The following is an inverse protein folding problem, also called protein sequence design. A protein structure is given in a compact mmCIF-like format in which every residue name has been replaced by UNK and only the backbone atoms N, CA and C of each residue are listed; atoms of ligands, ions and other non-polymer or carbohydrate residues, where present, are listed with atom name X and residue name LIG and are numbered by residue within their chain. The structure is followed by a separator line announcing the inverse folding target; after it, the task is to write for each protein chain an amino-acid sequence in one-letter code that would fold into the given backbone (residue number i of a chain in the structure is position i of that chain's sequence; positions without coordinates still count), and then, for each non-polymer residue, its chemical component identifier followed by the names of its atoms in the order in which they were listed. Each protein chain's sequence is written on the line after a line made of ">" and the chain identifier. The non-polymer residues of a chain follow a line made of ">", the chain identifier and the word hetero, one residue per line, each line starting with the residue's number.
data_IF_517349673196
#
_entry.id   IF_517349673196
#
_cell.length_a   1.000
_cell.length_b   1.000
_cell.length_c   1.000
_cell.angle_alpha   90.00
_cell.angle_beta   90.00
_cell.angle_gamma   90.00
#
_symmetry.space_group_name_H-M   'P 1'
#
loop_
_entity.id
_entity.type
_entity.pdbx_description
1 polymer ?
#
# COMPACT_ATOMS: atom_id res chain seq x y z
N UNK A 1 -0.81 26.34 14.66
CA UNK A 1 -2.02 26.30 15.77
C UNK A 1 -1.41 25.39 16.89
N UNK A 2 -1.22 26.19 18.00
CA UNK A 2 -1.35 25.88 19.61
C UNK A 2 -2.30 25.75 20.08
N UNK A 3 -2.23 23.90 20.32
CA UNK A 3 -3.52 23.25 20.53
C UNK A 3 -3.34 23.14 22.17
N UNK A 4 -3.47 23.76 23.07
CA UNK A 4 -3.91 23.63 24.80
C UNK A 4 -5.04 22.88 24.83
N UNK A 5 -4.12 20.96 25.03
CA UNK A 5 -5.16 20.62 25.85
C UNK A 5 -4.67 20.38 27.04
N UNK A 6 -5.63 20.84 28.04
CA UNK A 6 -5.87 20.79 29.08
C UNK A 6 -7.16 19.72 29.34
N UNK A 7 -6.14 18.34 29.84
CA UNK A 7 -7.00 17.40 29.98
C UNK A 7 -6.94 17.21 31.77
N UNK A 8 -7.95 17.37 32.41
CA UNK A 8 -8.60 17.23 33.63
C UNK A 8 -7.76 17.14 34.45
N UNK A 9 -7.64 18.11 36.14
CA UNK A 9 -6.76 17.27 37.41
C UNK A 9 -5.80 16.97 37.00
N UNK A 10 -4.76 16.54 36.31
CA UNK A 10 -3.63 16.66 36.33
C UNK A 10 -2.47 17.52 36.19
N UNK A 11 -1.94 17.29 37.30
CA UNK A 11 -0.52 18.70 37.57
C UNK A 11 0.34 18.67 36.50
N UNK A 12 0.06 18.48 35.74
CA UNK A 12 1.22 19.27 34.46
C UNK A 12 0.82 19.69 33.15
N UNK A 13 1.43 20.58 33.43
CA UNK A 13 1.84 21.66 32.01
C UNK A 13 2.34 21.09 31.23
N UNK A 14 2.39 20.92 29.61
CA UNK A 14 2.73 20.62 29.00
C UNK A 14 2.78 21.58 27.75
N UNK A 15 3.85 22.06 26.99
CA UNK A 15 4.09 23.03 25.61
C UNK A 15 4.75 22.45 24.28
N UNK A 16 3.97 22.61 23.12
CA UNK A 16 4.89 21.19 21.83
C UNK A 16 4.47 23.19 21.07
N UNK A 17 5.72 23.10 20.11
CA UNK A 17 5.91 23.71 19.30
C UNK A 17 6.72 22.44 18.00
N UNK A 18 5.80 22.61 16.87
CA UNK A 18 6.41 21.98 15.49
C UNK A 18 6.15 23.08 14.72
N UNK A 19 7.62 22.90 13.62
CA UNK A 19 7.65 23.64 12.71
C UNK A 19 7.97 22.75 11.86
N UNK A 20 7.82 22.95 10.47
CA UNK A 20 7.83 22.09 9.08
C UNK A 20 7.74 22.97 7.94
N UNK A 21 8.93 22.72 6.96
CA UNK A 21 9.21 23.43 5.92
C UNK A 21 9.57 22.54 5.06
N UNK A 22 8.34 23.08 4.07
CA UNK A 22 8.48 21.84 2.37
C UNK A 22 8.95 23.05 1.33
N UNK A 23 9.92 22.34 0.45
CA UNK A 23 10.16 23.17 -0.35
C UNK A 23 10.39 22.19 -1.94
N UNK A 24 9.80 22.52 -2.75
CA UNK A 24 9.28 21.60 -4.10
C UNK A 24 9.46 22.48 -5.30
N UNK A 25 11.23 22.52 -5.87
CA UNK A 25 11.62 23.52 -7.07
C UNK A 25 11.08 22.19 -8.02
N UNK A 26 10.70 23.04 -9.41
CA UNK A 26 9.90 22.53 -10.33
C UNK A 26 10.61 22.96 -11.51
N UNK A 27 11.47 22.94 -12.65
CA UNK A 27 11.80 23.37 -13.52
C UNK A 27 11.53 22.84 -14.60
N UNK A 28 11.32 23.24 -15.62
CA UNK A 28 10.96 22.51 -16.80
C UNK A 28 11.20 23.13 -18.20
N UNK A 29 12.05 23.07 -19.53
CA UNK A 29 11.53 23.56 -20.88
C UNK A 29 11.04 22.31 -21.37
N UNK A 30 9.57 23.20 -22.29
CA UNK A 30 9.12 22.19 -23.36
C UNK A 30 9.13 22.91 -25.22
N UNK A 31 9.22 21.98 -25.80
CA UNK A 31 9.95 22.30 -27.66
C UNK A 31 8.70 21.80 -28.23
N UNK A 32 8.20 21.99 -29.10
CA UNK A 32 6.75 21.54 -29.88
C UNK A 32 7.42 21.65 -31.28
N UNK A 33 7.00 20.95 -32.47
CA UNK A 33 7.32 21.21 -33.98
C UNK A 33 6.60 20.32 -34.78
N UNK A 34 5.66 20.85 -35.57
CA UNK A 34 4.41 20.35 -36.24
C UNK A 34 5.25 20.58 -38.09
N UNK A 35 5.28 19.82 -38.23
CA UNK A 35 5.90 19.85 -39.79
C UNK A 35 4.44 19.60 -41.01
N UNK A 36 4.47 20.16 -41.61
CA UNK A 36 3.40 20.36 -43.39
C UNK A 36 3.14 18.97 -43.57
N UNK A 37 4.19 17.49 -43.55
CA UNK A 37 3.82 16.66 -43.66
C UNK A 37 2.64 15.85 -42.63
N UNK A 38 2.29 16.25 -41.55
CA UNK A 38 1.36 15.64 -40.82
C UNK A 38 2.37 14.94 -39.84
N UNK A 39 3.18 15.70 -39.25
CA UNK A 39 4.33 14.91 -38.18
C UNK A 39 4.28 16.32 -37.01
N UNK A 40 4.14 15.89 -35.69
CA UNK A 40 3.73 16.61 -34.78
C UNK A 40 4.34 16.06 -33.68
N UNK A 41 5.77 16.65 -33.16
CA UNK A 41 6.66 16.28 -32.11
C UNK A 41 6.35 17.42 -31.04
N UNK A 42 6.31 16.59 -29.96
CA UNK A 42 6.85 17.66 -28.33
C UNK A 42 7.56 16.92 -27.27
N UNK A 43 8.66 17.71 -27.51
CA UNK A 43 10.00 17.23 -26.35
C UNK A 43 9.55 18.22 -24.85
N UNK A 44 9.82 17.49 -23.76
CA UNK A 44 9.69 18.09 -22.45
C UNK A 44 10.88 17.88 -21.65
N UNK A 45 11.74 18.20 -21.18
CA UNK A 45 13.17 18.13 -20.13
C UNK A 45 12.51 18.62 -18.70
N UNK A 46 12.85 18.25 -17.65
CA UNK A 46 13.12 18.72 -16.61
C UNK A 46 13.50 18.22 -15.03
N UNK A 47 13.84 18.80 -13.99
CA UNK A 47 13.94 18.96 -12.80
C UNK A 47 13.57 19.07 -12.04
N UNK A 48 12.43 18.39 -11.00
CA UNK A 48 11.72 18.07 -9.57
C UNK A 48 12.97 17.88 -8.49
N UNK A 49 13.18 18.96 -7.38
CA UNK A 49 13.39 18.12 -5.99
C UNK A 49 12.38 18.67 -4.83
N UNK A 50 12.40 17.95 -3.84
CA UNK A 50 11.45 18.11 -2.65
C UNK A 50 12.95 17.77 -1.68
N UNK A 51 12.60 18.47 -0.36
CA UNK A 51 13.13 18.98 0.64
C UNK A 51 12.27 19.22 1.64
N UNK A 52 11.79 18.21 2.58
CA UNK A 52 10.58 18.37 3.49
C UNK A 52 12.41 18.56 4.86
N UNK A 53 11.82 19.36 5.49
CA UNK A 53 12.32 19.54 6.97
C UNK A 53 11.64 19.59 8.35
N UNK A 54 11.48 18.95 9.21
CA UNK A 54 10.78 18.70 10.24
C UNK A 54 11.74 19.31 11.95
N UNK A 55 10.85 20.27 12.87
CA UNK A 55 11.33 19.95 14.32
C UNK A 55 10.70 20.08 14.41
N UNK A 56 10.82 19.39 16.52
CA UNK A 56 9.57 19.65 17.10
C UNK A 56 10.45 19.91 18.45
N UNK A 57 9.80 20.44 19.31
CA UNK A 57 10.17 20.97 20.88
C UNK A 57 8.66 20.63 21.83
N UNK A 58 9.17 20.20 23.21
CA UNK A 58 8.06 19.27 23.84
C UNK A 58 8.94 20.27 25.23
N UNK A 59 8.09 20.84 26.02
CA UNK A 59 8.78 21.00 27.45
C UNK A 59 7.47 20.87 28.29
N UNK A 60 7.54 19.74 29.28
CA UNK A 60 6.49 19.98 30.09
C UNK A 60 6.86 19.86 31.37
N UNK A 61 6.27 20.11 32.86
CA UNK A 61 6.74 20.57 33.77
C UNK A 61 5.41 20.68 34.82
N UNK A 62 5.25 19.46 36.12
CA UNK A 62 4.20 19.05 37.17
C UNK A 62 4.33 19.99 38.36
N UNK A 63 3.22 20.16 39.08
CA UNK A 63 2.83 21.01 40.42
C UNK A 63 2.59 22.31 40.04
N UNK A 64 1.83 22.25 39.10
CA UNK A 64 0.85 23.50 38.60
C UNK A 64 0.51 24.81 40.19
N UNK A 65 0.56 25.62 40.45
CA UNK A 65 0.48 26.54 41.61
C UNK A 65 -0.92 27.63 41.36
N UNK A 66 -1.02 27.34 40.05
CA UNK A 66 -1.44 29.02 39.62
C UNK A 66 -2.80 28.84 38.94
N UNK A 67 -4.16 29.41 38.53
CA UNK A 67 -5.05 29.36 37.79
C UNK A 67 -4.27 29.53 36.47
N UNK A 68 -3.21 30.45 36.01
CA UNK A 68 -2.58 30.80 34.84
C UNK A 68 -1.42 29.73 35.01
N UNK A 69 -1.71 29.09 34.07
CA UNK A 69 -0.77 27.44 33.83
C UNK A 69 0.23 27.61 32.87
N UNK A 70 1.08 28.26 32.73
CA UNK A 70 2.88 27.91 32.44
C UNK A 70 3.43 27.14 32.95
N UNK A 71 4.79 27.44 31.99
CA UNK A 71 6.11 26.53 32.71
C UNK A 71 6.90 27.17 33.74
N UNK A 72 6.51 28.86 34.00
CA UNK A 72 6.81 29.61 35.20
C UNK A 72 6.04 29.24 36.49
N UNK A 73 4.89 28.82 36.29
CA UNK A 73 3.76 28.69 37.29
C UNK A 73 3.83 27.08 37.55
N UNK A 74 4.93 26.07 37.66
CA UNK A 74 4.77 24.35 38.02
C UNK A 74 6.29 24.76 38.50
N UNK A 75 6.36 23.45 39.02
CA UNK A 75 7.88 23.47 40.41
C UNK A 75 8.71 22.33 39.96
N UNK A 76 7.80 21.37 39.73
CA UNK A 76 8.73 19.70 39.67
C UNK A 76 9.04 19.42 38.38
N UNK A 77 9.64 18.35 37.88
CA UNK A 77 9.77 17.41 36.98
C UNK A 77 10.13 17.81 35.63
N UNK A 78 10.98 18.88 35.77
CA UNK A 78 11.00 20.02 34.02
C UNK A 78 11.36 18.64 33.29
N UNK A 79 11.20 18.66 32.22
CA UNK A 79 11.32 17.48 30.51
C UNK A 79 11.24 18.37 29.84
N UNK A 80 12.29 18.65 28.84
CA UNK A 80 12.97 19.23 27.53
C UNK A 80 13.42 18.07 27.11
N UNK A 81 12.43 17.64 25.54
CA UNK A 81 12.81 17.21 24.70
C UNK A 81 12.79 17.46 23.01
N UNK A 82 13.25 17.46 21.93
CA UNK A 82 13.08 18.00 20.63
C UNK A 82 13.83 17.09 19.71
N UNK A 83 13.34 17.05 18.53
CA UNK A 83 13.38 16.17 17.48
C UNK A 83 14.11 17.35 15.84
N UNK A 84 14.71 16.50 15.06
CA UNK A 84 14.58 16.96 14.05
C UNK A 84 15.13 15.77 13.05
N UNK A 85 13.99 15.91 12.29
CA UNK A 85 13.93 15.40 10.82
C UNK A 85 13.47 15.64 9.52
N UNK A 86 14.82 15.06 8.27
CA UNK A 86 14.43 15.47 6.73
C UNK A 86 14.74 14.94 5.92
N UNK A 87 13.70 14.80 5.03
CA UNK A 87 14.25 14.00 3.78
C UNK A 87 14.15 14.75 2.50
N UNK A 88 15.02 14.40 1.75
CA UNK A 88 14.98 14.90 0.48
C UNK A 88 14.49 13.86 -1.23
N UNK A 89 13.98 14.05 -1.79
CA UNK A 89 14.08 13.74 -3.15
C UNK A 89 14.50 14.41 -4.17
N UNK A 90 15.54 14.37 -5.38
CA UNK A 90 15.57 14.49 -6.47
C UNK A 90 15.28 14.03 -8.10
N UNK A 91 14.89 14.58 -9.17
CA UNK A 91 14.91 13.46 -9.91
C UNK A 91 14.80 14.26 -11.53
N UNK A 92 15.13 13.94 -12.78
CA UNK A 92 15.63 14.42 -13.95
C UNK A 92 14.07 13.53 -14.59
N UNK A 93 13.85 14.03 -15.28
CA UNK A 93 12.27 13.92 -16.04
C UNK A 93 12.45 14.33 -17.62
N UNK A 94 12.64 13.15 -18.50
CA UNK A 94 12.00 13.69 -19.77
C UNK A 94 10.80 13.19 -20.38
N UNK A 95 10.26 13.37 -21.52
CA UNK A 95 9.01 13.23 -22.00
C UNK A 95 9.20 13.56 -23.76
N UNK A 96 8.51 12.71 -24.77
CA UNK A 96 8.50 12.65 -26.20
C UNK A 96 7.50 12.28 -26.52
N UNK A 97 6.55 13.27 -26.70
CA UNK A 97 5.53 12.59 -27.61
C UNK A 97 5.58 12.83 -29.28
N UNK A 98 4.86 11.75 -29.82
CA UNK A 98 4.58 11.82 -31.19
C UNK A 98 3.12 11.91 -31.64
N UNK A 99 3.34 12.47 -32.36
CA UNK A 99 1.47 12.17 -33.64
C UNK A 99 1.76 12.34 -34.91
N UNK A 100 0.98 11.46 -35.75
CA UNK A 100 1.30 11.48 -37.19
C UNK A 100 -0.49 11.73 -37.53
N UNK A 101 -0.65 12.76 -38.31
CA UNK A 101 -2.09 12.77 -38.42
C UNK A 101 -2.98 12.59 -37.95
N UNK A 102 -2.92 12.65 -36.68
CA UNK A 102 -3.89 12.11 -35.22
C UNK A 102 -4.37 10.60 -34.87
N UNK A 103 -2.98 9.60 -36.38
CA UNK A 103 -3.54 8.52 -36.37
C UNK A 103 -2.74 7.55 -35.51
N UNK A 104 -1.26 7.94 -35.40
CA UNK A 104 -0.52 6.97 -35.06
C UNK A 104 0.04 8.04 -33.69
N UNK A 105 -0.59 7.74 -32.41
CA UNK A 105 0.14 8.55 -31.44
C UNK A 105 1.53 7.29 -30.63
N UNK A 106 2.20 8.11 -29.98
CA UNK A 106 3.67 7.72 -29.20
C UNK A 106 3.81 8.41 -28.05
N UNK A 107 4.07 7.97 -27.33
CA UNK A 107 4.62 8.83 -26.29
C UNK A 107 5.54 7.91 -25.41
N UNK A 108 6.43 8.68 -24.76
CA UNK A 108 7.86 7.88 -24.24
C UNK A 108 8.47 9.13 -22.94
N UNK A 109 8.26 8.43 -21.65
CA UNK A 109 8.12 9.02 -20.38
C UNK A 109 9.54 8.22 -19.98
N UNK A 110 10.62 8.94 -19.39
CA UNK A 110 11.82 8.94 -18.53
C UNK A 110 11.85 9.86 -17.07
N UNK A 111 11.55 8.83 -15.88
CA UNK A 111 12.18 9.67 -14.76
C UNK A 111 13.25 8.85 -14.09
N UNK A 112 14.66 9.31 -14.15
CA UNK A 112 15.42 9.70 -13.47
C UNK A 112 15.60 9.70 -11.56
N UNK A 113 14.84 8.83 -10.36
CA UNK A 113 14.77 9.92 -9.49
C UNK A 113 15.55 9.26 -8.59
N UNK A 114 15.95 10.15 -7.30
CA UNK A 114 16.81 10.09 -6.35
C UNK A 114 15.92 10.37 -4.97
N UNK A 115 16.39 9.56 -3.56
CA UNK A 115 16.24 9.99 -2.51
C UNK A 115 17.00 9.58 -1.21
N UNK A 116 16.71 10.62 -0.56
CA UNK A 116 18.02 10.90 0.68
C UNK A 116 17.20 9.24 1.54
N UNK A 117 16.41 8.61 1.37
CA UNK A 117 15.38 7.35 2.06
C UNK A 117 16.66 5.87 1.73
N UNK A 118 17.59 5.94 1.20
CA UNK A 118 18.09 4.43 0.93
C UNK A 118 19.53 5.33 0.67
N UNK A 119 19.95 4.08 1.01
CA UNK A 119 21.84 3.93 0.91
C UNK A 119 22.30 4.26 -1.04
N UNK A 120 23.42 5.36 -0.71
CA UNK A 120 23.93 5.43 -1.45
C UNK A 120 23.35 4.93 -2.93
N UNK A 121 24.01 3.27 -3.00
CA UNK A 121 24.06 2.50 -4.29
C UNK A 121 22.59 1.94 -4.35
N UNK A 122 21.67 2.23 -3.79
CA UNK A 122 20.15 2.21 -4.09
C UNK A 122 19.39 3.30 -4.19
N UNK A 123 20.19 4.66 -4.09
CA UNK A 123 19.56 5.46 -3.79
C UNK A 123 18.92 6.10 -4.90
N UNK A 124 19.47 5.53 -6.46
CA UNK A 124 19.31 6.18 -7.68
C UNK A 124 17.85 5.36 -8.19
N UNK A 125 17.02 5.32 -9.18
CA UNK A 125 16.37 4.36 -9.97
C UNK A 125 15.44 5.33 -11.03
N UNK A 126 15.46 4.46 -12.20
CA UNK A 126 15.28 4.66 -13.49
C UNK A 126 13.47 4.08 -13.39
N UNK A 127 12.87 4.97 -13.80
CA UNK A 127 11.09 4.34 -14.17
C UNK A 127 10.92 4.99 -15.57
N UNK A 128 10.51 4.73 -16.40
CA UNK A 128 10.63 4.53 -17.84
C UNK A 128 8.78 3.64 -18.05
N UNK A 129 8.47 4.98 -19.00
CA UNK A 129 6.90 4.46 -19.36
C UNK A 129 6.86 4.92 -21.05
N UNK A 130 6.06 4.29 -21.44
CA UNK A 130 5.90 4.30 -22.86
C UNK A 130 4.28 3.94 -23.31
N UNK A 131 3.77 4.55 -24.40
CA UNK A 131 2.49 4.63 -24.37
C UNK A 131 1.94 4.79 -25.90
N UNK A 132 1.22 3.83 -26.79
CA UNK A 132 1.35 3.88 -28.12
C UNK A 132 -0.78 3.92 -28.33
N UNK A 133 -0.76 4.53 -29.43
CA UNK A 133 -2.61 4.62 -29.56
C UNK A 133 -2.65 4.29 -30.93
N UNK A 134 -3.22 3.85 -31.94
CA UNK A 134 -3.70 3.44 -33.28
C UNK A 134 -5.56 4.53 -33.10
N UNK A 135 -5.57 5.10 -33.92
CA UNK A 135 -6.93 5.89 -34.31
C UNK A 135 -7.20 4.98 -35.37
N UNK A 136 -7.92 4.50 -35.50
CA UNK A 136 -8.32 3.52 -36.42
C UNK A 136 -9.37 4.17 -37.52
N UNK A 137 -10.26 5.43 -36.64
CA UNK A 137 -11.06 5.99 -37.42
C UNK A 137 -10.99 6.53 -38.34
N UNK A 138 -9.43 7.33 -38.52
CA UNK A 138 -9.17 8.18 -39.36
C UNK A 138 -8.46 7.57 -40.50
N UNK A 139 -8.10 6.31 -40.34
CA UNK A 139 -7.79 5.29 -41.84
C UNK A 139 -8.46 5.76 -43.12
N UNK A 140 -7.98 5.33 -44.17
CA UNK A 140 -9.00 5.62 -44.93
C UNK A 140 -9.67 4.12 -45.68
N UNK A 141 -9.46 3.29 -44.98
CA UNK A 141 -10.42 1.90 -44.88
C UNK A 141 -11.16 1.87 -44.25
N UNK A 142 -11.22 2.98 -43.29
CA UNK A 142 -12.48 3.09 -42.29
C UNK A 142 -13.18 4.30 -42.50
N UNK A 143 -13.40 5.04 -44.02
CA UNK A 143 -13.66 5.82 -44.19
C UNK A 143 -15.67 5.39 -44.62
N UNK A 144 -16.08 4.45 -44.84
CA UNK A 144 -17.21 3.99 -45.22
C UNK A 144 -17.77 3.67 -43.97
N UNK A 145 -17.30 3.50 -42.81
CA UNK A 145 -17.81 3.22 -41.24
C UNK A 145 -17.71 4.80 -40.74
N UNK A 146 -17.25 5.91 -40.93
CA UNK A 146 -16.86 7.22 -40.14
C UNK A 146 -18.65 7.92 -39.71
N UNK A 147 -19.88 7.44 -40.78
CA UNK A 147 -20.58 8.01 -40.25
C UNK A 147 -21.20 7.07 -39.77
N UNK A 148 -21.20 5.98 -38.71
CA UNK A 148 -21.71 5.09 -37.80
C UNK A 148 -20.69 5.23 -36.59
N UNK A 149 -18.83 5.06 -36.95
CA UNK A 149 -18.59 5.38 -35.72
C UNK A 149 -17.56 5.89 -35.77
N UNK A 150 -16.98 6.97 -34.91
CA UNK A 150 -17.08 8.51 -35.18
C UNK A 150 -15.54 8.49 -34.63
N UNK A 151 -15.47 7.27 -33.64
CA UNK A 151 -14.30 7.14 -32.77
C UNK A 151 -13.88 6.00 -32.38
N UNK A 152 -12.75 5.41 -33.19
CA UNK A 152 -12.32 3.98 -32.37
C UNK A 152 -10.99 4.02 -33.00
N UNK A 153 -10.28 3.88 -31.18
CA UNK A 153 -8.78 4.09 -30.79
C UNK A 153 -8.30 3.30 -30.49
N UNK A 154 -7.22 2.11 -30.74
CA UNK A 154 -6.40 1.21 -29.70
C UNK A 154 -5.82 2.04 -29.09
N UNK A 155 -5.01 1.33 -28.08
CA UNK A 155 -4.17 1.86 -27.22
C UNK A 155 -3.56 0.93 -26.01
N UNK A 156 -1.94 1.16 -25.76
CA UNK A 156 -1.52 -0.01 -25.04
C UNK A 156 -0.49 1.23 -24.82
N UNK A 157 -0.18 0.52 -22.95
CA UNK A 157 0.77 1.35 -22.31
C UNK A 157 1.13 0.16 -21.55
N UNK A 158 2.60 0.48 -21.44
CA UNK A 158 3.43 0.47 -20.63
C UNK A 158 4.59 1.21 -19.43
N UNK A 159 4.14 1.05 -18.06
CA UNK A 159 5.25 1.99 -17.35
C UNK A 159 5.85 1.42 -15.80
N UNK A 160 6.89 1.84 -15.31
CA UNK A 160 7.51 1.67 -14.60
C UNK A 160 6.86 2.87 -13.47
N UNK A 161 6.87 2.62 -11.84
CA UNK A 161 6.73 3.91 -11.07
C UNK A 161 7.34 3.56 -10.15
N UNK A 162 8.30 4.01 -9.26
CA UNK A 162 8.58 3.42 -7.69
C UNK A 162 7.67 4.48 -6.92
N UNK A 163 8.16 3.41 -5.67
CA UNK A 163 7.39 4.01 -4.54
C UNK A 163 9.04 3.62 -3.18
N UNK A 164 8.50 5.07 -2.88
CA UNK A 164 9.94 5.11 -2.03
C UNK A 164 9.82 5.42 -0.34
N UNK A 165 8.16 5.24 0.13
CA UNK A 165 7.64 5.10 1.27
C UNK A 165 8.26 4.18 2.16
N UNK A 166 9.00 5.13 3.36
CA UNK A 166 9.75 3.77 4.32
C UNK A 166 8.74 4.25 6.26
N UNK A 167 8.57 3.28 6.76
CA UNK A 167 8.12 3.80 7.88
C UNK A 167 8.88 4.55 8.62
N UNK A 168 10.20 4.62 8.24
CA UNK A 168 11.03 5.50 8.78
C UNK A 168 12.11 6.57 7.90
N UNK A 169 11.98 7.90 7.61
CA UNK A 169 12.79 8.55 7.34
C UNK A 169 14.43 7.76 6.84
N UNK A 170 14.81 7.44 8.16
CA UNK A 170 16.64 6.68 8.20
C UNK A 170 16.75 5.23 8.79
N UNK A 171 16.08 4.48 7.42
CA UNK A 171 15.80 2.80 7.75
C UNK A 171 17.32 2.61 7.63
N UNK A 172 18.46 3.27 7.29
CA UNK A 172 19.66 2.30 7.50
C UNK A 172 20.76 2.89 8.54
N UNK A 173 20.09 3.82 9.34
CA UNK A 173 21.27 4.05 10.40
C UNK A 173 20.41 3.63 11.82
N UNK A 174 21.79 3.37 12.10
CA UNK A 174 21.42 2.27 13.75
C UNK A 174 21.54 3.58 14.55
N UNK A 175 20.17 3.50 15.44
CA UNK A 175 20.01 4.55 16.57
C UNK A 175 20.15 3.82 17.81
N UNK A 176 20.54 4.89 18.68
CA UNK A 176 20.24 3.72 20.40
C UNK A 176 19.45 4.99 20.77
N UNK A 177 18.10 4.22 21.53
CA UNK A 177 17.49 4.80 22.50
C UNK A 177 18.23 5.17 23.37
N UNK A 178 18.00 5.85 24.03
CA UNK A 178 18.68 6.73 25.33
C UNK A 178 17.49 6.74 26.71
N UNK A 179 17.42 6.15 27.92
CA UNK A 179 16.45 6.35 28.64
C UNK A 179 15.38 5.57 27.94
N UNK A 180 14.63 4.86 27.79
CA UNK A 180 14.01 3.98 27.17
C UNK A 180 13.57 2.99 27.61
N UNK A 181 12.42 2.79 28.21
CA UNK A 181 12.04 1.35 28.38
C UNK A 181 11.67 0.32 27.19
N UNK A 182 11.16 -0.78 27.26
CA UNK A 182 10.63 -1.44 26.18
C UNK A 182 9.27 -1.12 25.41
N UNK A 183 8.81 -0.20 26.37
CA UNK A 183 7.59 0.36 25.84
C UNK A 183 7.65 2.16 24.91
N UNK A 184 8.81 1.62 24.79
CA UNK A 184 9.50 3.76 24.53
C UNK A 184 8.76 4.54 25.47
N UNK A 185 8.24 4.35 26.48
CA UNK A 185 8.67 5.59 27.69
C UNK A 185 9.87 6.17 28.15
N UNK A 186 10.20 6.97 28.85
CA UNK A 186 11.07 7.38 29.67
C UNK A 186 11.70 6.77 30.71
N UNK A 187 12.47 5.70 30.60
CA UNK A 187 12.79 5.24 31.98
C UNK A 187 14.34 5.38 32.21
N UNK A 188 14.63 5.74 33.41
CA UNK A 188 16.26 5.81 33.96
C UNK A 188 16.48 4.24 34.48
N UNK A 189 17.38 3.84 34.74
CA UNK A 189 18.15 2.77 35.80
C UNK A 189 17.06 2.24 36.76
N UNK A 190 16.73 1.09 36.99
CA UNK A 190 15.65 0.30 37.98
C UNK A 190 17.43 0.68 39.43
N UNK A 191 18.52 0.54 39.44
CA UNK A 191 19.67 0.54 40.44
C UNK A 191 19.91 1.74 40.38
N UNK A 192 20.17 2.22 41.70
CA UNK A 192 21.17 3.86 41.73
C UNK A 192 23.02 3.05 41.87
N UNK A 193 23.43 4.66 41.11
CA UNK A 193 25.21 5.04 41.37
C UNK A 193 25.40 6.10 41.52
N UNK A 194 25.76 5.97 42.73
CA UNK A 194 26.18 7.01 43.82
C UNK A 194 25.04 8.00 44.33
N UNK A 195 24.03 7.43 44.47
CA UNK A 195 22.50 7.69 44.32
C UNK A 195 21.60 8.41 43.66
N UNK A 196 22.27 8.21 42.40
CA UNK A 196 21.42 8.47 41.44
C UNK A 196 21.22 7.65 40.46
N UNK A 197 20.01 7.40 39.93
CA UNK A 197 19.72 6.74 38.51
C UNK A 197 20.43 6.92 37.38
N UNK A 198 20.73 5.87 36.78
CA UNK A 198 21.79 6.29 35.68
C UNK A 198 21.10 6.02 34.30
N UNK A 199 21.44 6.36 33.52
CA UNK A 199 20.85 6.71 32.17
C UNK A 199 20.97 5.11 31.85
N UNK A 200 20.29 4.81 30.96
CA UNK A 200 19.63 3.24 30.21
C UNK A 200 19.76 3.37 28.90
N UNK A 201 20.70 2.25 28.01
CA UNK A 201 20.38 2.73 26.44
C UNK A 201 19.62 1.38 26.77
N UNK A 202 19.09 0.96 25.20
CA UNK A 202 18.61 -0.39 24.87
C UNK A 202 19.56 -0.50 23.95
N UNK A 203 19.68 -1.95 23.32
CA UNK A 203 20.14 -2.04 22.44
C UNK A 203 20.03 -1.51 20.59
N UNK A 204 20.35 -1.23 19.98
CA UNK A 204 19.45 -0.53 18.38
C UNK A 204 19.12 -1.97 17.63
N UNK A 205 18.16 -1.47 17.25
CA UNK A 205 17.38 -2.27 16.27
C UNK A 205 18.61 -2.46 15.18
N UNK A 206 18.19 -3.69 14.27
CA UNK A 206 19.22 -3.88 13.31
C UNK A 206 18.37 -3.18 12.14
N UNK A 207 19.43 -2.79 11.23
CA UNK A 207 18.58 -2.05 9.96
C UNK A 207 19.42 -2.68 8.66
N UNK A 208 18.51 -2.52 8.00
CA UNK A 208 18.80 -3.22 5.96
C UNK A 208 19.68 -2.33 5.37
N UNK A 209 20.87 -2.81 5.08
CA UNK A 209 21.43 -1.94 3.83
C UNK A 209 21.13 -2.28 2.44
N UNK A 210 20.33 -3.20 2.55
CA UNK A 210 19.64 -3.75 0.83
C UNK A 210 18.37 -3.14 0.64
N UNK A 211 17.98 -1.97 1.49
CA UNK A 211 16.41 -1.48 1.54
C UNK A 211 16.27 -0.24 -0.15
N UNK A 212 15.55 -0.86 -0.95
CA UNK A 212 15.78 0.14 -1.98
C UNK A 212 14.23 0.18 -2.97
N UNK A 213 13.94 0.97 -4.07
CA UNK A 213 12.57 1.39 -4.05
C UNK A 213 11.99 0.26 -4.21
N UNK A 214 10.65 0.25 -3.77
CA UNK A 214 9.13 -0.84 -4.22
C UNK A 214 9.35 0.14 -5.85
N UNK A 215 8.86 -1.22 -6.81
CA UNK A 215 8.28 -1.02 -8.18
C UNK A 215 7.58 -1.34 -8.60
N UNK A 216 6.45 -0.43 -9.31
CA UNK A 216 5.02 -1.09 -9.61
C UNK A 216 5.31 -1.03 -11.02
N UNK A 217 4.90 -2.00 -12.19
CA UNK A 217 5.23 -1.90 -13.32
C UNK A 217 3.43 -2.31 -13.73
N UNK A 218 3.11 -1.51 -14.70
CA UNK A 218 1.59 -1.63 -14.78
C UNK A 218 1.83 -1.68 -16.65
N UNK A 219 0.96 -3.01 -17.17
CA UNK A 219 0.54 -2.77 -18.62
C UNK A 219 -0.59 -2.93 -18.76
N UNK A 220 -1.39 -1.56 -19.19
CA UNK A 220 -2.79 -1.58 -19.98
C UNK A 220 -3.00 -1.50 -21.45
N UNK A 221 -4.25 -2.22 -21.99
CA UNK A 221 -4.31 -2.32 -23.13
C UNK A 221 -6.10 -1.90 -23.17
N UNK A 222 -6.06 -1.06 -24.10
CA UNK A 222 -7.97 -0.74 -23.99
C UNK A 222 -7.91 -0.09 -25.57
N UNK A 223 -9.69 -0.13 -25.52
CA UNK A 223 -9.94 0.41 -26.78
C UNK A 223 -10.87 2.37 -26.26
N UNK A 224 -11.37 2.78 -27.29
CA UNK A 224 -12.18 4.17 -27.28
C UNK A 224 -13.11 3.87 -28.30
N UNK A 225 -14.34 3.60 -28.35
CA UNK A 225 -15.50 3.54 -29.55
C UNK A 225 -16.23 4.27 -28.88
N UNK A 226 -16.30 5.37 -30.15
CA UNK A 226 -17.67 6.33 -30.25
C UNK A 226 -18.41 5.92 -31.26
N UNK A 227 -20.07 5.96 -30.98
CA UNK A 227 -20.96 5.40 -32.40
C UNK A 227 -21.89 5.90 -32.49
N UNK A 228 -23.07 6.00 -33.17
CA UNK A 228 -24.58 6.30 -33.58
C UNK A 228 -24.32 8.26 -33.34
N UNK A 229 -23.14 9.14 -33.91
CA UNK A 229 -22.86 10.33 -33.80
C UNK A 229 -22.94 10.71 -31.93
N UNK A 230 -21.87 10.13 -31.60
CA UNK A 230 -21.73 10.09 -30.05
C UNK A 230 -22.49 9.92 -29.08
N UNK A 231 -23.86 9.16 -29.05
CA UNK A 231 -24.87 8.72 -28.24
C UNK A 231 -24.73 7.74 -27.76
N UNK A 232 -23.20 6.97 -28.55
CA UNK A 232 -22.85 5.62 -27.89
C UNK A 232 -21.74 5.67 -27.51
N UNK A 233 -21.13 5.74 -26.40
CA UNK A 233 -19.67 5.80 -26.15
C UNK A 233 -19.19 4.68 -25.59
N UNK A 234 -18.17 3.64 -25.90
CA UNK A 234 -17.55 2.55 -25.17
C UNK A 234 -16.29 2.75 -24.61
N UNK A 235 -15.90 2.77 -23.76
CA UNK A 235 -14.04 2.00 -22.90
C UNK A 235 -14.15 0.97 -22.27
N UNK A 236 -13.17 0.33 -22.71
CA UNK A 236 -12.77 -1.03 -22.17
C UNK A 236 -11.11 -1.01 -22.32
N UNK A 237 -11.02 -1.70 -20.85
CA UNK A 237 -9.55 -1.97 -20.57
C UNK A 237 -9.03 -2.60 -19.91
N UNK A 238 -8.01 -3.60 -20.68
CA UNK A 238 -7.66 -4.79 -19.13
C UNK A 238 -5.97 -4.15 -18.64
N UNK A 239 -5.81 -4.48 -17.38
CA UNK A 239 -4.51 -4.15 -16.95
C UNK A 239 -4.34 -5.62 -16.19
N UNK A 240 -3.08 -5.25 -16.33
CA UNK A 240 -1.95 -5.47 -15.45
C UNK A 240 -0.73 -5.17 -14.69
N UNK A 241 -1.30 -5.32 -13.12
CA UNK A 241 0.32 -4.42 -11.98
C UNK A 241 0.61 -5.01 -11.60
N UNK A 242 2.14 -5.20 -11.63
CA UNK A 242 3.39 -5.91 -10.76
C UNK A 242 3.54 -5.30 -9.83
N UNK A 243 3.64 -5.15 -8.36
CA UNK A 243 4.07 -4.73 -7.83
C UNK A 243 5.58 -5.86 -7.19
N UNK A 244 6.57 -5.03 -7.19
CA UNK A 244 7.98 -5.81 -7.10
C UNK A 244 9.03 -5.21 -6.09
N UNK A 245 9.39 -6.08 -4.85
CA UNK A 245 9.96 -5.49 -4.42
C UNK A 245 9.78 -4.58 -3.06
N UNK A 246 8.68 -4.76 -2.97
CA UNK A 246 7.77 -4.12 -1.74
C UNK A 246 8.44 -4.93 -0.49
N UNK A 247 8.29 -4.14 0.71
CA UNK A 247 8.74 -4.22 1.75
C UNK A 247 7.90 -5.33 2.56
N UNK A 248 8.10 -6.38 3.00
CA UNK A 248 7.65 -7.16 3.15
C UNK A 248 8.14 -7.76 4.99
N UNK A 249 7.71 -8.54 5.64
CA UNK A 249 7.82 -9.08 6.83
C UNK A 249 9.64 -9.68 6.99
N UNK A 250 10.03 -9.44 8.51
CA UNK A 250 11.47 -9.85 8.68
C UNK A 250 11.62 -11.07 8.58
N UNK A 251 12.71 -11.49 7.18
CA UNK A 251 12.60 -13.31 7.54
C UNK A 251 13.02 -13.31 9.23
N UNK A 252 12.26 -14.91 9.42
CA UNK A 252 12.22 -15.62 10.70
C UNK A 252 14.14 -15.90 11.01
N UNK A 253 14.47 -15.12 12.17
CA UNK A 253 16.08 -15.60 12.63
C UNK A 253 15.84 -16.15 14.00
N UNK A 254 16.39 -16.84 14.45
CA UNK A 254 16.12 -17.74 15.83
C UNK A 254 16.22 -16.83 17.51
N UNK A 255 15.13 -17.05 18.08
CA UNK A 255 15.30 -15.84 18.92
C UNK A 255 15.98 -15.58 20.05
N UNK A 256 16.72 -16.40 19.73
CA UNK A 256 18.40 -15.48 20.54
C UNK A 256 19.18 -14.53 20.35
N UNK A 257 18.49 -14.20 19.58
CA UNK A 257 19.46 -13.03 18.76
C UNK A 257 18.88 -11.84 20.06
N UNK A 258 17.44 -12.08 20.23
CA UNK A 258 16.91 -10.88 20.56
C UNK A 258 16.74 -9.58 20.65
N UNK A 259 17.06 -9.21 19.52
CA UNK A 259 16.47 -8.16 18.39
C UNK A 259 15.66 -8.14 17.52
N UNK A 260 14.81 -7.07 17.17
CA UNK A 260 14.03 -7.09 15.89
C UNK A 260 14.95 -6.84 15.04
N UNK A 261 14.76 -7.66 13.64
CA UNK A 261 15.24 -7.87 12.33
C UNK A 261 14.49 -7.14 11.40
N UNK A 262 15.50 -6.66 10.51
CA UNK A 262 14.57 -5.72 10.02
C UNK A 262 14.36 -5.96 9.03
N UNK A 263 12.69 -4.78 8.46
CA UNK A 263 11.70 -5.35 7.46
C UNK A 263 13.14 -5.35 5.80
N UNK A 264 12.58 -6.27 4.66
CA UNK A 264 13.86 -6.42 3.55
C UNK A 264 12.73 -6.32 2.22
N UNK A 265 13.29 -5.71 1.03
CA UNK A 265 12.30 -5.90 -0.22
C UNK A 265 12.21 -7.48 -0.45
N UNK A 266 11.08 -8.34 -0.27
CA UNK A 266 10.68 -9.57 0.19
C UNK A 266 9.21 -10.21 -0.82
N UNK A 267 8.57 -9.28 -0.98
CA UNK A 267 7.31 -8.96 -1.44
C UNK A 267 7.27 -8.80 -2.92
N UNK A 268 6.48 -9.46 -3.42
CA UNK A 268 5.61 -8.93 -4.84
C UNK A 268 4.50 -10.17 -4.95
N UNK A 269 3.98 -9.38 -5.67
CA UNK A 269 2.40 -9.45 -5.74
C UNK A 269 1.78 -8.71 -6.78
N UNK A 270 0.81 -9.53 -7.95
CA UNK A 270 0.42 -8.85 -9.30
C UNK A 270 -1.36 -8.56 -8.77
N UNK A 271 -1.55 -7.51 -9.58
CA UNK A 271 -2.85 -7.25 -9.81
C UNK A 271 -3.63 -7.54 -11.11
N UNK A 272 -4.63 -8.18 -11.61
CA UNK A 272 -4.82 -7.85 -12.99
C UNK A 272 -6.33 -8.27 -13.06
N UNK A 273 -7.22 -6.85 -14.16
CA UNK A 273 -8.44 -7.01 -13.90
C UNK A 273 -8.85 -6.23 -15.68
N UNK A 274 -10.17 -5.58 -15.32
CA UNK A 274 -10.74 -5.14 -16.38
C UNK A 274 -12.22 -4.10 -16.18
N UNK A 275 -11.99 -3.03 -16.78
CA UNK A 275 -12.80 -2.05 -17.05
C UNK A 275 -13.62 -1.64 -18.43
N UNK A 276 -14.81 -2.15 -18.13
CA UNK A 276 -15.84 -1.77 -19.07
C UNK A 276 -16.77 -0.49 -18.68
N UNK A 277 -16.82 0.49 -19.43
CA UNK A 277 -18.26 1.65 -19.60
C UNK A 277 -18.67 1.99 -20.60
N UNK A 278 -19.75 1.91 -20.55
CA UNK A 278 -20.84 2.21 -21.55
C UNK A 278 -21.41 3.59 -21.73
N UNK A 279 -21.14 4.65 -22.07
CA UNK A 279 -22.39 5.77 -21.71
C UNK A 279 -23.15 5.78 -23.02
N UNK A 280 -24.44 6.03 -22.84
CA UNK A 280 -25.60 6.10 -23.86
C UNK A 280 -25.80 7.32 -22.96
N UNK A 281 -26.41 8.45 -24.60
CA UNK A 281 -26.72 9.74 -24.69
C UNK A 281 -27.63 10.28 -25.83
N UNK A 282 -28.80 10.29 -25.47
CA UNK A 282 -29.87 11.12 -26.59
C UNK A 282 -30.76 12.07 -26.02
N UNK A 283 -31.30 12.42 -27.28
CA UNK A 283 -32.15 13.45 -26.98
C UNK A 283 -33.46 13.52 -27.94
N UNK A 284 -34.35 13.39 -26.83
CA UNK A 284 -36.26 13.41 -27.57
C UNK A 284 -36.87 15.03 -27.50
N UNK A 285 -36.70 15.60 -28.67
CA UNK A 285 -37.32 16.66 -28.42
C UNK A 285 -35.95 17.43 -27.25
N UNK A 286 -36.66 18.46 -26.53
CA UNK A 286 -36.22 19.11 -25.52
C UNK A 286 -35.83 18.75 -24.45
N UNK A 287 -35.93 17.15 -24.10
CA UNK A 287 -35.51 16.20 -23.48
C UNK A 287 -34.54 15.52 -23.78
N UNK A 288 -33.38 16.10 -22.75
CA UNK A 288 -32.05 15.29 -22.59
C UNK A 288 -31.33 14.11 -21.59
N UNK A 289 -31.32 13.38 -22.04
CA UNK A 289 -31.19 11.41 -21.14
C UNK A 289 -29.91 10.90 -21.70
N UNK A 290 -29.28 10.39 -20.32
CA UNK A 290 -28.33 9.57 -20.54
C UNK A 290 -27.85 8.56 -19.32
N UNK A 291 -27.44 7.68 -19.70
CA UNK A 291 -26.88 6.18 -18.90
C UNK A 291 -26.06 6.04 -19.11
N UNK A 292 -25.16 6.15 -18.16
CA UNK A 292 -23.91 5.15 -17.55
C UNK A 292 -23.65 3.51 -17.04
N UNK A 293 -23.40 2.92 -17.52
CA UNK A 293 -22.89 1.69 -16.96
C UNK A 293 -21.48 1.08 -16.82
N UNK A 294 -20.89 1.45 -15.80
CA UNK A 294 -19.27 0.52 -15.26
C UNK A 294 -19.69 -0.49 -14.62
N UNK A 295 -18.67 -1.54 -15.25
CA UNK A 295 -18.50 -2.65 -14.67
C UNK A 295 -16.83 -2.84 -14.82
N UNK A 296 -16.29 -3.73 -13.38
CA UNK A 296 -15.05 -3.84 -13.66
C UNK A 296 -14.83 -5.10 -12.38
N UNK A 297 -13.78 -5.79 -12.83
CA UNK A 297 -13.13 -6.70 -12.16
C UNK A 297 -11.79 -7.01 -11.91
N UNK A 298 -11.30 -7.28 -10.39
CA UNK A 298 -9.92 -7.49 -10.35
C UNK A 298 -9.55 -8.56 -9.23
N UNK A 299 -8.53 -9.09 -9.76
CA UNK A 299 -7.72 -10.43 -9.24
C UNK A 299 -6.36 -10.05 -8.65
N UNK A 300 -6.08 -9.79 -7.06
CA UNK A 300 -4.94 -9.76 -6.45
C UNK A 300 -4.45 -11.41 -6.00
N UNK A 301 -3.16 -11.51 -6.52
CA UNK A 301 -1.99 -12.73 -6.16
C UNK A 301 -1.16 -12.27 -5.99
N UNK A 302 -0.71 -12.93 -4.83
CA UNK A 302 0.63 -12.72 -4.16
C UNK A 302 2.15 -13.53 -4.98
N UNK A 303 2.85 -12.85 -5.66
CA UNK A 303 3.68 -13.97 -6.80
C UNK A 303 4.63 -14.56 -5.49
N UNK A 304 5.28 -13.57 -4.29
CA UNK A 304 6.37 -14.17 -3.72
C UNK A 304 6.12 -13.50 -2.30
N UNK A 305 6.15 -14.35 -1.68
CA UNK A 305 5.49 -14.01 -0.17
C UNK A 305 7.18 -15.13 1.11
N UNK A 306 7.81 -13.87 1.93
CA UNK A 306 8.61 -15.28 2.58
C UNK A 306 7.63 -15.71 4.02
N UNK A 307 7.74 -16.98 3.59
CA UNK A 307 6.72 -17.90 4.46
C UNK A 307 7.60 -19.56 4.81
N UNK A 308 9.02 -19.11 5.34
CA UNK A 308 10.01 -20.48 5.51
C UNK A 308 9.71 -21.64 6.15
N UNK A 309 7.95 -21.37 6.89
CA UNK A 309 7.30 -22.51 7.99
C UNK A 309 6.35 -23.13 7.02
N UNK A 310 6.23 -22.58 5.96
CA UNK A 310 5.07 -22.53 5.15
C UNK A 310 3.56 -22.79 5.63
N UNK A 311 3.52 -21.89 6.67
CA UNK A 311 2.58 -21.44 7.44
C UNK A 311 1.25 -20.97 6.00
N UNK A 312 0.23 -22.06 6.21
CA UNK A 312 -0.61 -21.29 4.94
C UNK A 312 -1.88 -20.53 6.12
N UNK A 313 -2.44 -20.95 7.11
CA UNK A 313 -3.42 -20.67 8.53
C UNK A 313 -2.84 -20.74 9.13
N UNK A 314 -2.43 -19.59 10.56
CA UNK A 314 -2.32 -19.23 11.88
C UNK A 314 -3.77 -19.28 12.70
N UNK A 315 -3.79 -20.18 13.76
CA UNK A 315 -4.79 -20.10 14.49
C UNK A 315 -4.73 -18.88 15.02
N UNK A 316 -4.22 -18.05 15.21
CA UNK A 316 -4.41 -16.56 15.55
C UNK A 316 -4.28 -15.41 14.76
N UNK A 317 -4.38 -15.74 13.52
CA UNK A 317 -4.09 -14.52 12.32
C UNK A 317 -4.61 -15.95 11.16
N UNK A 318 -5.51 -15.41 11.03
CA UNK A 318 -6.40 -15.97 9.46
C UNK A 318 -5.80 -15.46 8.31
N UNK A 319 -4.84 -14.62 8.06
CA UNK A 319 -4.47 -13.52 7.28
C UNK A 319 -2.89 -14.03 6.69
N UNK A 320 -2.40 -15.13 6.95
CA UNK A 320 -1.08 -15.55 6.88
C UNK A 320 -0.87 -15.92 4.93
N UNK A 321 -0.08 -14.83 4.39
CA UNK A 321 0.30 -14.54 3.23
C UNK A 321 1.35 -15.94 2.80
N UNK A 322 0.73 -16.52 1.43
CA UNK A 322 1.85 -17.46 1.18
C UNK A 322 2.03 -17.21 -0.23
N UNK A 323 2.82 -17.63 -1.56
CA UNK A 323 3.46 -17.37 -2.22
C UNK A 323 2.07 -18.50 -3.44
N UNK A 324 1.34 -17.71 -4.21
CA UNK A 324 -0.31 -17.96 -4.89
C UNK A 324 -1.22 -17.78 -3.75
N UNK A 325 -1.56 -17.31 -3.24
CA UNK A 325 -2.31 -16.75 -2.09
C UNK A 325 -3.11 -15.12 -3.00
N UNK A 326 -4.46 -15.31 -3.16
CA UNK A 326 -5.47 -14.70 -3.44
C UNK A 326 -5.78 -13.71 -2.08
N UNK A 327 -5.15 -12.29 -2.41
CA UNK A 327 -5.85 -11.11 -1.26
C UNK A 327 -6.93 -10.69 -1.09
N UNK A 328 -8.08 -10.98 -0.20
CA UNK A 328 -9.04 -10.67 -0.04
C UNK A 328 -9.54 -11.95 0.34
N UNK A 329 -9.30 -13.59 -0.37
CA UNK A 329 -9.72 -14.92 0.32
C UNK A 329 -10.69 -14.80 1.65
N UNK A 330 -11.41 -15.35 1.26
CA UNK A 330 -12.64 -15.24 3.01
C UNK A 330 -12.57 -16.78 3.24
N UNK A 331 -11.81 -17.55 4.42
CA UNK A 331 -11.79 -19.20 5.04
C UNK A 331 -12.80 -19.27 5.76
N UNK A 332 -13.36 -20.53 5.49
CA UNK A 332 -14.08 -20.57 6.23
C UNK A 332 -14.19 -22.58 6.59
N UNK A 333 -14.85 -22.52 7.31
CA UNK A 333 -15.47 -24.40 7.53
C UNK A 333 -16.63 -24.65 6.51
N UNK A 334 -16.62 -25.51 5.66
CA UNK A 334 -17.33 -26.26 4.94
C UNK A 334 -18.36 -26.79 5.62
N UNK A 335 -19.59 -26.25 5.13
CA UNK A 335 -21.03 -27.08 6.16
C UNK A 335 -21.68 -28.00 5.19
N UNK A 336 -22.08 -29.09 6.48
CA UNK A 336 -22.33 -30.28 5.12
C UNK A 336 -24.07 -30.16 5.38
N UNK A 337 -24.23 -29.29 6.45
CA UNK A 337 -25.72 -28.99 6.50
C UNK A 337 -26.18 -28.81 8.14
N UNK A 338 -27.56 -28.35 8.66
CA UNK A 338 -27.86 -28.57 9.89
C UNK A 338 -28.43 -29.88 10.11
N UNK A 339 -27.85 -30.13 11.20
CA UNK A 339 -28.72 -31.05 11.98
C UNK A 339 -30.07 -31.20 12.91
N UNK A 340 -31.29 -31.71 11.84
CA UNK A 340 -32.23 -32.23 12.32
C UNK A 340 -33.25 -32.39 13.50
N UNK A 341 -32.10 -33.46 14.04
CA UNK A 341 -32.29 -34.17 15.22
C UNK A 341 -31.06 -34.02 15.91
N UNK A 342 -30.95 -34.65 17.65
CA UNK A 342 -29.83 -34.74 18.64
C UNK A 342 -29.10 -36.22 17.81
N UNK A 343 -30.09 -37.36 17.28
CA UNK A 343 -29.17 -37.86 16.89
C UNK A 343 -28.76 -38.14 15.43
N UNK A 344 -28.78 -37.47 14.77
CA UNK A 344 -28.13 -36.98 13.70
C UNK A 344 -27.09 -36.30 13.90
N UNK A 345 -27.11 -35.20 15.00
CA UNK A 345 -25.60 -34.23 15.23
C UNK A 345 -24.86 -35.67 16.11
N UNK A 346 -25.61 -36.50 16.80
CA UNK A 346 -24.65 -37.62 17.46
C UNK A 346 -23.53 -38.45 16.38
N UNK A 347 -24.73 -38.85 15.03
CA UNK A 347 -24.06 -39.66 14.64
C UNK A 347 -23.10 -39.37 13.57
N UNK A 348 -23.24 -37.86 13.35
CA UNK A 348 -21.86 -37.10 12.84
C UNK A 348 -20.86 -37.16 13.21
N UNK A 349 -20.51 -36.51 14.65
CA UNK A 349 -19.61 -36.03 15.81
C UNK A 349 -19.14 -37.97 15.74
N UNK A 350 -20.12 -38.62 16.10
CA UNK A 350 -19.23 -40.24 15.73
C UNK A 350 -18.26 -40.51 14.88
N UNK A 351 -18.69 -39.96 13.58
CA UNK A 351 -18.03 -39.90 12.53
C UNK A 351 -16.55 -39.44 12.83
N UNK A 352 -16.14 -38.74 13.59
CA UNK A 352 -15.10 -37.65 13.94
C UNK A 352 -14.49 -37.79 15.22
N UNK A 353 -13.64 -39.20 15.43
CA UNK A 353 -13.15 -39.66 16.70
C UNK A 353 -12.19 -38.87 17.20
N UNK A 354 -11.53 -38.15 16.75
CA UNK A 354 -10.36 -37.75 17.45
C UNK A 354 -10.81 -36.24 17.53
N UNK A 355 -11.55 -35.86 17.83
CA UNK A 355 -12.58 -34.35 18.93
C UNK A 355 -13.46 -33.64 17.83
N UNK A 356 -13.99 -34.15 16.63
CA UNK A 356 -15.44 -33.86 15.89
C UNK A 356 -15.25 -32.31 15.97
N UNK A 357 -15.72 -31.60 15.80
CA UNK A 357 -16.05 -30.35 16.44
C UNK A 357 -16.30 -29.55 17.46
N UNK A 358 -15.23 -30.19 18.25
CA UNK A 358 -15.38 -29.79 19.62
C UNK A 358 -14.38 -28.20 19.75
N UNK A 359 -13.44 -27.48 19.08
CA UNK A 359 -12.62 -26.68 18.87
C UNK A 359 -13.60 -25.49 18.65
N UNK A 360 -14.38 -25.74 18.02
CA UNK A 360 -15.76 -24.91 17.52
C UNK A 360 -16.44 -23.94 19.15
N UNK A 361 -16.86 -25.17 19.59
CA UNK A 361 -18.13 -25.31 20.56
C UNK A 361 -18.33 -26.53 21.06
N UNK A 362 -19.12 -26.73 22.09
CA UNK A 362 -19.59 -27.60 22.91
C UNK A 362 -20.92 -27.92 23.08
N UNK A 363 -21.69 -28.92 23.24
CA UNK A 363 -23.27 -29.30 23.36
C UNK A 363 -24.07 -29.50 22.15
N UNK A 364 -23.66 -29.74 21.22
CA UNK A 364 -24.04 -29.88 19.64
C UNK A 364 -25.20 -30.68 19.62
N UNK A 365 -26.40 -30.22 19.01
CA UNK A 365 -27.37 -31.04 18.81
C UNK A 365 -28.37 -30.49 17.64
N UNK A 366 -29.52 -31.35 17.76
CA UNK A 366 -30.71 -30.79 16.65
C UNK A 366 -30.90 -29.10 16.15
N UNK A 367 -30.40 -28.22 15.40
CA UNK A 367 -30.54 -27.40 14.84
C UNK A 367 -29.16 -26.74 14.40
N UNK A 368 -28.33 -27.12 14.83
CA UNK A 368 -26.92 -27.16 14.76
C UNK A 368 -26.07 -27.20 13.74
N UNK A 369 -24.63 -26.61 13.03
CA UNK A 369 -24.36 -26.50 11.95
C UNK A 369 -23.46 -28.20 11.94
N UNK A 370 -23.95 -28.84 10.70
CA UNK A 370 -22.32 -29.95 10.79
C UNK A 370 -21.41 -29.77 9.74
N UNK A 371 -20.18 -29.77 10.22
CA UNK A 371 -18.90 -29.24 9.70
C UNK A 371 -18.13 -30.10 9.22
N UNK A 372 -17.49 -30.15 7.85
CA UNK A 372 -16.71 -31.19 6.79
C UNK A 372 -15.51 -31.57 7.40
N UNK A 373 -14.93 -32.65 7.32
CA UNK A 373 -13.78 -33.34 8.33
C UNK A 373 -13.15 -33.31 6.58
N UNK A 374 -12.52 -32.23 6.00
CA UNK A 374 -11.91 -32.26 4.36
C UNK A 374 -10.72 -33.06 4.69
N UNK A 375 -9.93 -32.91 5.57
CA UNK A 375 -8.91 -33.73 5.72
C UNK A 375 -8.79 -35.05 6.55
N UNK A 376 -9.97 -35.73 6.50
CA UNK A 376 -9.76 -37.06 7.24
C UNK A 376 -9.22 -37.61 8.58
N UNK A 377 -8.96 -36.37 9.30
CA UNK A 377 -8.20 -36.80 10.14
C UNK A 377 -9.14 -37.26 11.74
N UNK A 378 -10.23 -36.98 11.55
CA UNK A 378 -11.23 -37.20 12.49
C UNK A 378 -12.24 -35.93 13.65
N UNK A 379 -11.43 -35.26 12.73
CA UNK A 379 -11.32 -33.54 13.49
C UNK A 379 -12.11 -32.80 12.68
N UNK A 380 -12.52 -31.52 13.32
CA UNK A 380 -12.84 -29.83 12.55
C UNK A 380 -12.03 -29.19 12.99
N UNK A 381 -10.54 -28.55 12.46
CA UNK A 381 -9.64 -28.05 13.28
C UNK A 381 -9.38 -27.12 11.88
N UNK A 382 -8.34 -25.84 12.68
CA UNK A 382 -7.89 -24.51 11.44
C UNK A 382 -6.45 -25.15 11.30
N UNK A 383 -6.11 -26.44 11.63
CA UNK A 383 -4.68 -26.99 11.47
C UNK A 383 -3.71 -25.67 12.12
N UNK A 384 -2.32 -26.95 12.16
CA UNK A 384 -0.84 -26.29 12.51
C UNK A 384 -0.14 -25.85 11.49
N UNK A 385 -0.20 -24.27 10.47
CA UNK A 385 0.63 -24.36 9.43
C UNK A 385 0.21 -25.06 8.21
N UNK A 386 -0.73 -25.77 8.13
CA UNK A 386 -1.73 -26.06 7.17
C UNK A 386 -3.17 -25.93 6.41
N UNK A 387 -3.35 -26.12 5.63
CA UNK A 387 -5.14 -25.83 5.81
C UNK A 387 -6.03 -27.50 5.84
N UNK A 388 -6.33 -27.08 6.66
CA UNK A 388 -7.29 -28.96 7.65
C UNK A 388 -8.77 -28.77 6.86
N UNK A 389 -9.26 -28.84 7.54
CA UNK A 389 -10.58 -28.01 7.56
C UNK A 389 -11.34 -26.94 6.71
N UNK A 390 -10.48 -26.39 6.01
CA UNK A 390 -11.12 -24.68 5.42
C UNK A 390 -11.42 -24.63 4.02
#
# INVERSE_FOLDING_TARGET
>A
RDRLRSRGLGDVYKRQAYKSNFFNPNIFTEYGKSLESGHNFKVMLGFQSELFKQRDITASQDGIMSEVATLNTTQTNAQNRGGYSEWATAGFFGRVNYDYKGRYLAEVNMRYDGTSRFLRDNRWNLFPSFSLGWNMAREAFFEDLTDLISTFKIRGSWGELGNQNTDNWYPFYRTIDINKDQWGNYALGSWLVNGVKPNISKESALVSSLLTWEKTQTLDLGFDLSMLNNRLNVTFDYFQRKSKNMVGPAPELPNLLGIAVPKVNNLDMTSKGWEIQVNWRDQIRDFKYGVTLSLSDNQVVIDKYPNPSNTILDKDNNNTYYAGAHVGDIWGFQTIGIAKTDQEMKDHLAGMPNGAQDVLGSGWGAGDIMYADLNGDGQISRGNKTLADH
#
